data_IF_912013914275
#
_entry.id   IF_912013914275
#
_cell.length_a   1.000
_cell.length_b   1.000
_cell.length_c   1.000
_cell.angle_alpha   90.00
_cell.angle_beta   90.00
_cell.angle_gamma   90.00
#
_symmetry.space_group_name_H-M   'P 1'
#
loop_
_entity.id
_entity.type
_entity.pdbx_description
1 polymer ?
#
# COMPACT_ATOMS: atom_id res chain seq x y z
N UNK A 1 9.96 5.10 -15.79
CA UNK A 1 10.95 4.23 -16.43
C UNK A 1 11.10 4.64 -17.50
N UNK A 2 10.48 4.49 -18.70
CA UNK A 2 10.67 4.77 -19.86
C UNK A 2 12.15 5.89 -20.40
N UNK A 3 12.21 7.17 -19.94
CA UNK A 3 13.01 7.50 -19.71
C UNK A 3 14.26 7.34 -19.29
N UNK A 4 14.36 6.59 -17.83
CA UNK A 4 16.12 6.35 -17.27
C UNK A 4 16.57 5.15 -17.90
N UNK A 5 15.45 4.29 -18.96
CA UNK A 5 16.03 3.01 -19.30
C UNK A 5 16.71 3.74 -20.96
N UNK A 6 16.34 4.68 -21.05
CA UNK A 6 16.55 5.12 -22.60
C UNK A 6 17.85 5.71 -22.08
N UNK A 7 18.01 6.74 -21.18
CA UNK A 7 18.85 7.18 -20.92
C UNK A 7 20.49 6.59 -21.05
N UNK A 8 20.20 5.70 -19.40
CA UNK A 8 21.02 4.58 -19.84
C UNK A 8 21.58 3.89 -20.68
N UNK A 9 20.38 3.60 -21.86
CA UNK A 9 20.94 2.49 -22.82
C UNK A 9 21.95 3.63 -23.60
N UNK A 10 21.19 4.89 -23.45
CA UNK A 10 21.74 5.93 -24.55
C UNK A 10 23.85 6.47 -23.62
N UNK A 11 23.85 6.10 -22.53
CA UNK A 11 24.90 6.26 -22.05
C UNK A 11 26.09 5.11 -21.70
N UNK A 12 25.58 3.84 -22.02
CA UNK A 12 25.93 2.87 -22.59
C UNK A 12 26.59 2.38 -24.02
N UNK A 13 25.90 3.23 -24.91
CA UNK A 13 26.13 3.65 -26.34
C UNK A 13 27.09 4.40 -26.10
N UNK A 14 27.62 5.28 -25.65
CA UNK A 14 28.06 6.53 -25.82
C UNK A 14 29.65 5.70 -25.27
N UNK A 15 29.71 5.16 -24.29
CA UNK A 15 30.76 4.57 -23.32
C UNK A 15 30.98 3.48 -24.55
N UNK A 16 30.87 3.03 -25.68
CA UNK A 16 31.30 1.26 -26.07
C UNK A 16 30.97 0.03 -25.42
N UNK A 17 29.83 0.23 -24.47
CA UNK A 17 29.58 -0.76 -23.57
C UNK A 17 28.05 -1.11 -23.61
N UNK A 18 27.39 -0.65 -24.42
CA UNK A 18 26.17 -1.62 -24.81
C UNK A 18 26.37 -2.65 -25.34
N UNK A 19 25.70 -3.88 -25.13
CA UNK A 19 25.62 -4.80 -25.47
C UNK A 19 24.13 -5.20 -26.16
N UNK A 20 23.55 -6.45 -26.73
CA UNK A 20 22.98 -6.93 -27.26
C UNK A 20 22.03 -7.44 -26.18
N UNK A 21 22.81 -8.10 -25.29
CA UNK A 21 21.73 -8.79 -24.40
C UNK A 21 21.22 -7.71 -23.34
N UNK A 22 22.02 -6.59 -23.02
CA UNK A 22 21.68 -5.47 -21.94
C UNK A 22 20.16 -4.74 -23.11
N UNK A 23 19.96 -4.61 -24.28
CA UNK A 23 19.27 -4.33 -25.04
C UNK A 23 17.87 -5.36 -25.12
N UNK A 24 18.00 -6.56 -25.02
CA UNK A 24 17.00 -7.64 -24.89
C UNK A 24 16.20 -7.88 -23.89
N UNK A 25 17.41 -7.37 -22.42
CA UNK A 25 16.97 -7.65 -20.76
C UNK A 25 15.91 -6.15 -20.90
N UNK A 26 16.79 -4.91 -21.28
CA UNK A 26 15.58 -3.87 -21.04
C UNK A 26 14.29 -4.08 -21.66
N UNK A 27 14.48 -4.29 -23.34
CA UNK A 27 12.99 -4.48 -23.75
C UNK A 27 12.14 -5.59 -22.81
N UNK A 28 12.54 -6.40 -22.44
CA UNK A 28 11.55 -7.17 -22.13
C UNK A 28 11.42 -7.14 -20.85
N UNK A 29 12.13 -6.15 -20.05
CA UNK A 29 11.73 -5.72 -18.53
C UNK A 29 10.40 -4.41 -18.95
N UNK A 30 10.80 -3.75 -19.79
CA UNK A 30 9.60 -2.31 -19.86
C UNK A 30 8.37 -3.22 -20.54
N UNK A 31 8.46 -3.79 -21.63
CA UNK A 31 7.07 -4.58 -22.22
C UNK A 31 6.50 -5.24 -21.07
N UNK A 32 6.90 -6.16 -20.23
CA UNK A 32 5.96 -6.83 -18.64
C UNK A 32 5.78 -5.79 -17.67
N UNK A 33 6.67 -4.97 -17.67
CA UNK A 33 6.01 -4.05 -17.24
C UNK A 33 4.83 -3.13 -17.27
N UNK A 34 4.87 -3.03 -18.63
CA UNK A 34 4.08 -2.22 -19.57
C UNK A 34 2.50 -2.56 -19.45
N UNK A 35 3.11 -3.94 -19.52
CA UNK A 35 1.82 -4.75 -19.98
C UNK A 35 0.80 -4.91 -18.71
N UNK A 36 1.72 -5.13 -17.31
CA UNK A 36 1.16 -5.10 -16.08
C UNK A 36 0.98 -4.52 -15.62
N UNK A 37 1.34 -2.94 -16.07
CA UNK A 37 0.71 -1.66 -15.46
C UNK A 37 -0.79 -1.49 -16.59
N UNK A 38 -0.35 -1.65 -17.70
CA UNK A 38 -1.97 -1.78 -18.22
C UNK A 38 -3.07 -2.52 -18.29
N UNK A 39 -2.52 -4.10 -17.49
CA UNK A 39 -3.66 -5.03 -16.71
C UNK A 39 -4.10 -3.85 -15.78
N UNK A 40 -3.07 -3.94 -14.94
CA UNK A 40 -3.16 -3.04 -13.17
C UNK A 40 -4.75 -2.24 -13.66
N UNK A 41 -4.57 -0.84 -14.73
CA UNK A 41 -5.27 -0.06 -15.05
C UNK A 41 -6.40 -0.52 -14.98
N UNK A 42 -6.38 -1.16 -16.78
CA UNK A 42 -7.75 -1.54 -17.03
C UNK A 42 -8.51 -2.00 -15.93
N UNK A 43 -8.33 -3.10 -15.52
CA UNK A 43 -8.69 -4.12 -14.48
C UNK A 43 -10.04 -3.40 -13.44
N UNK A 44 -9.34 -1.89 -13.37
CA UNK A 44 -9.86 -1.10 -11.86
C UNK A 44 -10.74 -0.07 -12.94
N UNK A 45 -11.14 0.12 -14.01
CA UNK A 45 -12.01 1.33 -14.60
C UNK A 45 -13.33 0.95 -13.87
N UNK A 46 -14.28 -0.27 -13.50
CA UNK A 46 -15.01 -0.21 -12.54
C UNK A 46 -15.25 0.60 -11.44
N UNK A 47 -13.86 0.86 -10.86
CA UNK A 47 -13.59 1.72 -9.46
C UNK A 47 -14.09 2.60 -9.89
N UNK A 48 -13.65 3.40 -11.06
CA UNK A 48 -13.97 5.12 -11.17
C UNK A 48 -15.27 5.93 -10.74
N UNK A 49 -16.27 5.03 -11.03
CA UNK A 49 -17.73 5.60 -10.68
C UNK A 49 -18.01 5.50 -9.02
N UNK A 50 -17.21 4.94 -8.22
CA UNK A 50 -17.09 5.14 -6.47
C UNK A 50 -15.65 5.67 -6.16
N UNK A 51 -16.20 7.17 -5.69
CA UNK A 51 -14.96 8.26 -5.45
C UNK A 51 -14.41 7.86 -4.42
N UNK A 52 -14.74 6.74 -3.26
CA UNK A 52 -14.02 6.19 -1.88
C UNK A 52 -13.22 4.94 -2.89
N UNK A 53 -13.35 4.19 -3.32
CA UNK A 53 -13.27 3.35 -3.89
C UNK A 53 -11.91 3.43 -4.71
N UNK A 54 -12.08 4.53 -5.46
CA UNK A 54 -10.76 5.41 -6.80
C UNK A 54 -9.91 5.32 -5.39
N UNK A 55 -10.42 6.41 -4.92
CA UNK A 55 -9.18 7.59 -4.26
C UNK A 55 -8.41 6.78 -2.75
N UNK A 56 -8.99 5.33 -2.72
CA UNK A 56 -8.39 4.02 -1.63
C UNK A 56 -7.44 3.69 -2.53
N UNK A 57 -7.98 3.23 -3.72
CA UNK A 57 -7.01 2.64 -4.63
C UNK A 57 -5.63 3.74 -4.91
N UNK A 58 -6.06 4.77 -5.48
CA UNK A 58 -4.68 6.08 -5.48
C UNK A 58 -3.94 5.62 -4.77
N UNK A 59 -4.62 6.09 -3.47
CA UNK A 59 -3.92 5.75 -1.86
C UNK A 59 -2.66 4.73 -2.23
N UNK A 60 -3.18 3.48 -2.10
CA UNK A 60 -2.80 2.39 -2.34
C UNK A 60 -1.49 2.14 -3.47
N UNK A 61 -1.93 1.98 -4.50
CA UNK A 61 -0.55 2.45 -5.79
C UNK A 61 0.31 3.38 -5.46
N UNK A 62 0.00 4.94 -4.95
CA UNK A 62 0.88 5.64 -4.98
C UNK A 62 1.99 5.39 -3.85
N UNK A 63 1.54 4.80 -2.62
CA UNK A 63 2.41 4.42 -1.34
C UNK A 63 3.45 3.24 -2.17
N UNK A 64 2.29 2.39 -2.57
CA UNK A 64 3.59 1.20 -3.32
C UNK A 64 4.53 1.73 -4.46
N UNK A 65 4.01 2.56 -5.24
CA UNK A 65 4.95 3.29 -5.82
C UNK A 65 6.14 4.16 -5.12
N UNK A 66 5.76 4.74 -4.19
CA UNK A 66 7.04 4.86 -3.27
C UNK A 66 7.89 3.99 -2.97
N UNK A 67 7.04 2.86 -1.94
CA UNK A 67 7.84 1.68 -1.35
C UNK A 67 9.06 1.02 -2.40
N UNK A 68 8.44 0.72 -3.46
CA UNK A 68 9.03 -0.36 -4.82
C UNK A 68 9.69 0.22 -5.66
N UNK A 69 9.09 0.91 -6.46
CA UNK A 69 9.03 1.40 -8.14
C UNK A 69 10.23 2.76 -7.74
N UNK A 70 9.54 4.05 -6.83
CA UNK A 70 10.53 4.84 -6.53
C UNK A 70 11.93 4.72 -6.22
N UNK A 71 12.54 3.82 -5.01
CA UNK A 71 14.01 3.49 -4.65
C UNK A 71 14.43 2.99 -5.86
N UNK A 72 14.34 1.78 -6.22
CA UNK A 72 14.35 1.48 -7.89
C UNK A 72 14.97 2.41 -8.62
N UNK A 73 14.33 3.82 -8.96
CA UNK A 73 14.38 4.42 -10.05
C UNK A 73 15.25 5.24 -9.39
N UNK A 74 15.23 5.99 -8.32
CA UNK A 74 16.27 7.12 -7.56
C UNK A 74 17.89 6.42 -7.75
N UNK A 75 17.61 5.45 -7.56
CA UNK A 75 19.19 4.51 -7.34
C UNK A 75 19.38 4.23 -8.41
N UNK A 76 19.21 3.92 -9.27
CA UNK A 76 19.41 3.46 -11.21
C UNK A 76 19.51 1.90 -11.26
N UNK A 77 18.75 1.33 -10.67
CA UNK A 77 18.77 -0.16 -10.26
C UNK A 77 18.30 -1.28 -11.89
N UNK A 78 17.13 -0.08 -12.44
CA UNK A 78 16.87 -0.48 -13.61
C UNK A 78 17.54 -1.65 -14.60
N UNK A 79 18.46 -1.00 -14.86
CA UNK A 79 19.46 -1.80 -15.54
C UNK A 79 20.44 -2.98 -14.78
N UNK A 80 20.02 -3.32 -13.54
CA UNK A 80 21.33 -4.21 -13.21
C UNK A 80 19.73 -5.61 -12.52
N UNK A 81 19.70 -6.82 -13.32
CA UNK A 81 19.04 -7.45 -13.29
C UNK A 81 19.38 -7.94 -11.67
N UNK A 82 20.50 -8.33 -11.41
CA UNK A 82 21.17 -9.16 -10.09
C UNK A 82 20.86 -8.10 -8.81
N UNK A 83 20.91 -7.19 -8.89
CA UNK A 83 20.52 -6.10 -8.00
C UNK A 83 19.47 -6.59 -7.52
N UNK A 84 18.03 -6.21 -8.70
CA UNK A 84 16.89 -6.18 -8.74
C UNK A 84 16.53 -7.57 -8.12
N UNK A 85 17.20 -8.61 -8.25
CA UNK A 85 16.69 -9.83 -7.86
C UNK A 85 16.89 -9.81 -6.33
N UNK A 86 17.81 -9.54 -5.96
CA UNK A 86 18.75 -9.59 -4.49
C UNK A 86 17.64 -8.87 -3.53
N UNK A 87 17.41 -7.38 -4.33
CA UNK A 87 16.61 -6.41 -3.78
C UNK A 87 14.58 -7.22 -3.63
N UNK A 88 14.35 -8.22 -4.52
CA UNK A 88 13.25 -8.23 -4.72
C UNK A 88 12.58 -9.59 -3.78
N UNK A 89 13.96 -10.32 -3.49
CA UNK A 89 14.18 -11.65 -2.81
C UNK A 89 13.05 -11.95 -1.54
N UNK A 90 12.96 -10.84 -0.61
CA UNK A 90 12.57 -10.56 0.92
C UNK A 90 10.76 -9.66 0.15
N UNK A 91 10.31 -9.21 -0.95
CA UNK A 91 9.00 -8.51 -1.25
C UNK A 91 8.25 -9.21 -2.18
N UNK A 92 9.01 -10.39 -2.70
CA UNK A 92 8.24 -10.81 -3.79
C UNK A 92 6.10 -11.17 -3.10
N UNK A 93 6.52 -11.06 -1.78
CA UNK A 93 4.74 -11.17 -1.06
C UNK A 93 4.02 -10.01 -1.65
N UNK A 94 4.96 -8.88 -1.99
CA UNK A 94 3.82 -7.94 -2.50
C UNK A 94 3.33 -7.94 -3.70
N UNK A 95 3.39 -8.77 -4.84
CA UNK A 95 2.91 -8.94 -5.88
C UNK A 95 1.22 -9.96 -5.69
N UNK A 96 1.16 -10.85 -4.59
CA UNK A 96 0.36 -11.13 -3.95
C UNK A 96 -0.95 -10.63 -3.37
N UNK A 97 -0.10 -9.50 -2.93
CA UNK A 97 -0.36 -8.98 -1.86
C UNK A 97 -1.69 -7.66 -2.63
N UNK A 98 -0.38 -7.00 -3.75
CA UNK A 98 -1.55 -6.11 -4.96
C UNK A 98 -2.38 -6.66 -5.49
N UNK A 99 -2.32 -7.96 -5.71
CA UNK A 99 -3.45 -8.98 -6.92
C UNK A 99 -4.77 -8.81 -5.68
N UNK A 100 -4.85 -9.57 -4.38
CA UNK A 100 -5.39 -9.54 -3.91
C UNK A 100 -6.38 -7.97 -3.51
N UNK A 101 -5.82 -7.02 -3.31
CA UNK A 101 -6.11 -5.65 -3.35
C UNK A 101 -6.78 -5.56 -4.52
N UNK A 102 -6.20 -5.33 -5.65
CA UNK A 102 -7.09 -4.99 -6.85
C UNK A 102 -8.17 -5.72 -6.78
N UNK A 103 -8.46 -7.29 -6.72
CA UNK A 103 -9.51 -7.67 -6.24
C UNK A 103 -10.57 -7.11 -5.52
N UNK A 104 -10.03 -7.00 -4.16
CA UNK A 104 -10.84 -6.26 -3.63
C UNK A 104 -11.42 -5.00 -3.50
N UNK A 105 -10.91 -4.35 -4.29
CA UNK A 105 -11.57 -2.60 -5.11
C UNK A 105 -12.20 -2.93 -5.95
N UNK A 106 -12.44 -3.79 -7.23
CA UNK A 106 -13.37 -4.12 -7.98
C UNK A 106 -14.69 -4.74 -6.98
N UNK A 107 -14.35 -5.63 -6.33
CA UNK A 107 -15.28 -6.12 -5.51
C UNK A 107 -16.13 -5.47 -4.98
N UNK A 108 -15.23 -4.29 -3.99
CA UNK A 108 -15.68 -3.25 -3.21
C UNK A 108 -16.62 -2.00 -3.91
N UNK A 109 -16.24 -2.12 -5.34
CA UNK A 109 -16.50 -0.84 -6.11
C UNK A 109 -18.15 -1.39 -6.53
N UNK A 110 -18.10 -3.08 -6.69
CA UNK A 110 -19.41 -3.82 -6.78
C UNK A 110 -20.68 -3.77 -6.01
N UNK A 111 -20.32 -4.07 -4.86
CA UNK A 111 -20.55 -4.35 -3.80
C UNK A 111 -21.23 -2.71 -2.62
N UNK A 112 -20.21 -1.71 -2.96
CA UNK A 112 -20.71 -0.61 -2.19
C UNK A 112 -21.93 -0.48 -1.90
N UNK A 113 -22.30 0.24 -0.42
CA UNK A 113 -23.55 0.89 -0.46
C UNK A 113 -23.55 1.98 -0.43
N UNK A 114 -22.19 2.79 -0.56
CA UNK A 114 -22.01 3.93 -0.62
C UNK A 114 -22.15 5.26 0.79
N UNK A 115 -21.62 3.95 2.29
CA UNK A 115 -22.01 4.70 3.21
C UNK A 115 -20.43 5.48 3.74
N UNK A 116 -19.39 5.18 3.61
CA UNK A 116 -18.39 5.58 3.59
C UNK A 116 -18.07 6.81 2.43
N UNK A 117 -17.33 7.86 2.99
CA UNK A 117 -17.50 9.09 2.26
C UNK A 117 -16.56 10.18 2.75
N UNK A 118 -15.65 10.98 1.90
CA UNK A 118 -14.67 11.90 2.40
C UNK A 118 -15.19 13.10 1.31
N UNK A 119 -15.11 14.47 2.01
CA UNK A 119 -14.87 15.55 1.38
C UNK A 119 -13.50 15.82 0.07
N UNK A 120 -12.35 15.49 0.50
CA UNK A 120 -11.09 15.52 -0.03
C UNK A 120 -9.79 14.84 0.52
N UNK A 121 -9.55 14.28 -0.03
CA UNK A 121 -8.15 13.29 0.58
C UNK A 121 -6.89 14.34 -0.08
N UNK A 122 -5.90 14.84 0.80
CA UNK A 122 -4.56 15.04 0.73
C UNK A 122 -4.09 13.91 1.84
N UNK A 123 -3.48 12.89 0.18
CA UNK A 123 -2.61 11.77 0.86
C UNK A 123 -1.04 12.15 1.56
N UNK A 124 -0.19 12.99 0.86
CA UNK A 124 0.44 13.95 2.07
C UNK A 124 0.37 14.28 3.30
N UNK A 125 -0.76 14.50 3.69
CA UNK A 125 -0.77 14.20 5.18
C UNK A 125 -1.17 13.60 5.62
N UNK A 126 -0.79 12.45 5.39
CA UNK A 126 -0.75 10.83 6.30
C UNK A 126 0.92 10.76 6.44
N UNK A 127 0.71 10.47 8.45
CA UNK A 127 1.91 10.35 8.57
C UNK A 127 3.15 9.44 7.80
N UNK A 128 2.39 8.19 7.64
CA UNK A 128 3.05 7.04 7.11
C UNK A 128 3.24 7.67 5.81
N UNK A 129 2.55 7.97 5.09
CA UNK A 129 2.77 8.77 3.20
C UNK A 129 4.01 9.24 3.40
N UNK A 130 4.29 10.46 4.22
CA UNK A 130 5.27 11.21 4.11
C UNK A 130 6.38 10.50 4.61
N UNK A 131 6.09 9.68 5.80
CA UNK A 131 7.60 8.76 6.27
C UNK A 131 8.29 8.03 5.21
N UNK A 132 7.33 7.15 4.74
CA UNK A 132 7.78 6.04 3.27
C UNK A 132 8.78 7.12 1.87
N UNK A 133 7.54 8.17 1.70
CA UNK A 133 8.36 9.47 0.49
C UNK A 133 9.94 9.53 1.34
N UNK A 134 10.25 10.39 2.12
CA UNK A 134 11.01 10.93 2.93
C UNK A 134 12.08 9.62 3.31
N UNK A 135 11.82 8.52 3.55
CA UNK A 135 13.24 7.49 3.68
C UNK A 135 13.54 7.20 2.11
N UNK A 136 12.51 6.84 1.52
CA UNK A 136 12.43 6.29 -0.36
C UNK A 136 13.11 7.67 -1.47
N UNK A 137 13.33 8.99 -0.87
CA UNK A 137 13.77 10.05 -1.59
C UNK A 137 15.33 10.25 -1.22
N UNK A 138 15.88 9.06 -1.68
CA UNK A 138 17.72 9.96 -1.29
C UNK A 138 18.30 8.48 -1.88
N UNK A 139 19.33 8.53 -1.99
CA UNK A 139 20.50 7.24 -2.50
C UNK A 139 21.20 6.64 -1.54
N UNK A 140 20.98 5.17 -1.88
CA UNK A 140 20.98 4.02 -0.79
C UNK A 140 21.90 2.92 -1.45
N UNK A 141 22.63 2.14 -0.05
CA UNK A 141 23.09 0.82 -0.31
C UNK A 141 21.69 -0.01 -0.64
N UNK A 142 22.11 -0.98 -0.94
CA UNK A 142 21.69 -2.82 -1.45
C UNK A 142 20.84 -3.04 -0.05
N UNK A 143 21.66 -2.90 1.03
CA UNK A 143 21.21 -3.55 2.04
C UNK A 143 19.77 -2.55 2.27
N UNK A 144 20.19 -1.38 2.25
CA UNK A 144 19.00 -0.44 3.27
C UNK A 144 18.09 -0.60 2.07
N UNK A 145 17.92 -0.83 0.89
CA UNK A 145 16.65 -0.96 -0.38
C UNK A 145 16.05 -2.47 0.19
N UNK A 146 16.84 -3.36 0.28
CA UNK A 146 16.57 -4.55 1.02
C UNK A 146 15.32 -4.29 2.73
N UNK A 147 16.06 -3.31 3.53
CA UNK A 147 15.50 -2.96 4.37
C UNK A 147 14.04 -2.48 4.64
N UNK A 148 14.37 -1.35 3.48
CA UNK A 148 13.00 -0.75 3.43
C UNK A 148 12.04 -1.12 2.52
N UNK A 149 12.63 -2.16 1.83
CA UNK A 149 11.27 -3.17 0.91
C UNK A 149 10.37 -4.06 1.86
N UNK A 150 11.30 -4.77 2.94
CA UNK A 150 10.93 -5.28 3.95
C UNK A 150 9.92 -4.17 4.84
N UNK A 151 10.28 -3.81 5.16
CA UNK A 151 9.44 -2.17 6.25
C UNK A 151 8.47 -1.80 5.20
N UNK A 152 8.37 -1.40 4.38
CA UNK A 152 7.41 -1.35 3.07
C UNK A 152 6.06 -1.81 3.20
N UNK A 153 6.63 -3.74 3.10
CA UNK A 153 5.65 -4.30 2.97
C UNK A 153 4.80 -4.51 3.82
N UNK A 154 5.81 -4.47 5.17
CA UNK A 154 4.32 -4.66 6.83
C UNK A 154 3.58 -3.18 6.47
N UNK A 155 3.83 -2.06 5.91
CA UNK A 155 3.07 -1.05 6.19
C UNK A 155 1.83 -1.30 5.12
N UNK A 156 2.16 -2.09 4.40
CA UNK A 156 0.96 -2.36 3.06
C UNK A 156 0.68 -2.81 3.65
N UNK A 157 0.67 -4.24 4.31
CA UNK A 157 -0.36 -5.35 5.04
C UNK A 157 -1.02 -4.69 5.97
N UNK A 158 -0.69 -3.54 6.66
CA UNK A 158 -1.50 -3.15 7.66
C UNK A 158 -2.52 -1.60 6.35
N UNK A 159 -2.33 -1.06 5.81
CA UNK A 159 -2.52 -0.77 5.17
C UNK A 159 -3.98 -1.43 4.35
N UNK A 160 -3.72 -2.79 3.70
CA UNK A 160 -4.88 -3.51 3.25
C UNK A 160 -5.78 -3.90 4.26
N UNK A 161 -5.13 -4.09 5.61
CA UNK A 161 -6.17 -4.92 6.72
C UNK A 161 -6.77 -3.39 6.60
N UNK A 162 -6.88 -1.80 6.77
CA UNK A 162 -7.63 -0.51 7.13
C UNK A 162 -8.24 -0.50 5.91
N UNK A 163 -7.74 -0.47 4.71
CA UNK A 163 -9.15 -0.41 3.27
C UNK A 163 -9.51 -1.72 3.67
N UNK A 164 -9.70 -2.84 4.34
CA UNK A 164 -10.45 -4.04 4.20
C UNK A 164 -11.78 -3.45 5.40
N UNK A 165 -11.25 -3.22 5.90
CA UNK A 165 -12.47 -2.90 7.31
C UNK A 165 -13.12 -1.84 7.12
N UNK A 166 -12.65 -0.85 6.13
CA UNK A 166 -13.45 0.52 5.27
C UNK A 166 -14.48 -0.19 4.48
N UNK A 167 -13.93 -1.12 3.95
CA UNK A 167 -14.71 -1.85 2.85
C UNK A 167 -15.88 -2.81 3.01
N UNK A 168 -15.38 -3.50 4.66
CA UNK A 168 -16.51 -4.25 5.52
C UNK A 168 -17.64 -3.03 5.80
N UNK A 169 -17.25 -2.21 6.36
CA UNK A 169 -18.18 -1.14 6.70
C UNK A 169 -19.02 -0.66 5.67
N UNK A 170 -18.40 -0.27 4.54
CA UNK A 170 -19.32 0.07 3.53
C UNK A 170 -20.34 -1.07 2.56
N UNK A 171 -19.71 -1.92 2.76
CA UNK A 171 -20.62 -2.98 2.04
C UNK A 171 -21.28 -4.35 2.97
N UNK A 172 -20.86 -4.46 4.00
CA UNK A 172 -21.22 -5.52 5.20
C UNK A 172 -21.50 -4.62 6.52
N UNK A 173 -21.59 -3.97 6.89
CA UNK A 173 -21.20 -3.58 8.41
C UNK A 173 -22.02 -4.28 9.42
N UNK A 174 -22.88 -5.31 9.15
CA UNK A 174 -23.45 -5.48 10.23
C UNK A 174 -22.16 -7.62 10.38
N UNK A 175 -21.51 -7.36 9.77
CA UNK A 175 -20.23 -7.97 9.70
C UNK A 175 -18.80 -7.43 10.64
N UNK A 176 -18.92 -6.48 10.71
CA UNK A 176 -18.36 -5.88 11.55
C UNK A 176 -17.90 -5.80 13.10
N UNK A 177 -18.91 -6.57 13.54
CA UNK A 177 -18.62 -7.56 14.76
C UNK A 177 -18.16 -8.39 14.86
N UNK A 178 -17.74 -9.20 14.00
CA UNK A 178 -16.72 -10.30 13.83
C UNK A 178 -15.38 -9.68 13.80
N UNK A 179 -15.14 -8.62 14.30
CA UNK A 179 -13.50 -8.11 14.13
C UNK A 179 -13.31 -7.63 15.43
N UNK A 180 -12.35 -7.86 16.16
CA UNK A 180 -11.77 -6.77 16.96
C UNK A 180 -10.56 -6.04 16.99
N UNK A 181 -10.96 -4.85 17.56
CA UNK A 181 -9.61 -3.63 17.33
C UNK A 181 -8.52 -4.23 17.70
N UNK A 182 -8.39 -5.48 18.41
CA UNK A 182 -6.89 -6.26 18.59
C UNK A 182 -6.14 -6.87 17.70
N UNK A 183 -7.28 -7.80 16.68
CA UNK A 183 -7.21 -8.74 15.64
C UNK A 183 -6.15 -8.00 14.93
N UNK A 184 -4.96 -9.17 14.67
CA UNK A 184 -4.17 -8.89 13.30
C UNK A 184 -4.82 -10.57 12.55
N UNK A 185 -5.10 -9.66 11.11
CA UNK A 185 -5.79 -10.74 10.44
C UNK A 185 -4.48 -11.01 9.01
N UNK A 186 -5.17 -12.23 8.48
CA UNK A 186 -4.33 -12.35 7.21
C UNK A 186 -4.75 -11.47 6.04
N UNK A 187 -3.83 -10.47 5.75
CA UNK A 187 -3.82 -9.46 4.69
C UNK A 187 -3.88 -10.25 3.29
N UNK A 188 -3.55 -11.33 2.91
CA UNK A 188 -3.92 -11.82 1.66
C UNK A 188 -4.52 -12.92 1.91
N UNK A 189 -5.02 -13.32 3.12
CA UNK A 189 -7.13 -13.87 2.82
C UNK A 189 -8.10 -12.67 2.81
N UNK A 190 -7.51 -11.42 2.38
CA UNK A 190 -8.70 -10.53 2.78
C UNK A 190 -9.89 -10.63 0.78
N UNK A 191 -11.41 -10.75 1.85
CA UNK A 191 -12.23 -10.75 0.63
C UNK A 191 -13.51 -9.93 1.07
N UNK A 192 -14.04 -9.39 0.20
CA UNK A 192 -15.86 -9.00 0.28
C UNK A 192 -17.16 -10.46 0.22
N UNK A 193 -16.08 -11.46 0.80
CA UNK A 193 -17.16 -12.71 0.56
C UNK A 193 -16.80 -13.48 2.02
N UNK A 194 -17.72 -13.09 2.99
CA UNK A 194 -17.88 -13.46 4.66
C UNK A 194 -18.08 -14.84 4.46
N UNK A 195 -19.07 -15.98 3.39
CA UNK A 195 -18.72 -17.08 3.57
C UNK A 195 -17.08 -18.12 3.63
N UNK A 196 -16.36 -17.17 2.80
CA UNK A 196 -15.21 -18.23 2.46
C UNK A 196 -14.05 -17.48 3.22
N UNK A 197 -14.22 -16.23 4.61
CA UNK A 197 -12.65 -16.10 5.25
C UNK A 197 -12.67 -16.94 6.33
N UNK A 198 -13.33 -17.85 6.67
CA UNK A 198 -12.44 -19.00 7.55
C UNK A 198 -11.76 -19.81 6.71
N UNK A 199 -12.18 -20.17 5.84
CA UNK A 199 -11.52 -21.24 4.39
C UNK A 199 -9.88 -20.82 3.81
N UNK A 200 -10.58 -19.19 3.39
CA UNK A 200 -9.44 -18.45 2.83
C UNK A 200 -8.19 -18.12 3.87
N UNK A 201 -8.52 -18.45 5.36
CA UNK A 201 -7.49 -18.33 6.40
C UNK A 201 -7.50 -16.52 6.63
N UNK A 202 -8.36 -16.19 6.63
CA UNK A 202 -8.39 -14.51 7.18
C UNK A 202 -8.47 -14.55 8.31
N UNK A 203 -8.49 -15.22 9.63
CA UNK A 203 -8.36 -15.05 10.73
C UNK A 203 -7.47 -15.84 11.41
N UNK A 204 -6.39 -16.55 10.12
CA UNK A 204 -5.27 -17.20 10.58
C UNK A 204 -4.18 -16.31 10.19
N UNK A 205 -3.61 -15.83 10.75
CA UNK A 205 -2.44 -14.24 10.26
C UNK A 205 -0.98 -15.18 10.33
N UNK A 206 -0.37 -14.80 8.95
CA UNK A 206 0.65 -15.27 7.92
C UNK A 206 1.74 -14.38 8.30
N UNK A 207 2.04 -13.14 9.17
CA UNK A 207 2.70 -11.81 9.78
C UNK A 207 2.14 -11.52 10.83
N UNK A 208 3.36 -11.25 11.99
CA UNK A 208 3.07 -11.34 13.09
C UNK A 208 2.91 -9.86 13.26
N UNK A 209 0.90 -9.73 14.64
CA UNK A 209 0.59 -8.79 14.54
C UNK A 209 1.27 -7.54 14.55
N UNK A 210 0.48 -6.59 14.60
CA UNK A 210 1.38 -5.36 14.54
C UNK A 210 0.04 -3.81 14.63
N UNK A 211 0.33 -2.99 15.29
CA UNK A 211 -0.41 -1.79 15.91
C UNK A 211 -0.99 -1.08 14.56
N UNK A 212 -2.65 -1.17 14.05
CA UNK A 212 -3.30 -0.76 12.76
C UNK A 212 -3.02 1.30 13.34
N UNK A 213 -3.31 1.16 14.52
CA UNK A 213 -3.53 2.63 14.90
C UNK A 213 -2.50 3.95 13.99
N UNK A 214 -1.52 3.07 13.80
CA UNK A 214 -0.72 4.59 12.93
C UNK A 214 -1.00 4.46 11.53
N UNK A 215 -1.86 3.78 10.86
CA UNK A 215 -2.68 4.15 9.44
C UNK A 215 -4.35 4.31 9.83
N UNK A 216 -4.68 3.79 10.91
CA UNK A 216 -6.06 3.92 11.08
C UNK A 216 -6.62 5.38 11.57
N UNK A 217 -5.98 5.90 12.35
CA UNK A 217 -5.97 6.80 12.75
C UNK A 217 -6.11 8.06 11.74
N UNK A 218 -5.71 8.22 11.09
CA UNK A 218 -4.96 9.49 10.24
C UNK A 218 -6.27 8.85 9.08
N UNK A 219 -6.38 7.75 8.95
CA UNK A 219 -7.54 7.24 7.78
C UNK A 219 -8.93 8.16 8.57
N UNK A 220 -9.12 7.28 9.62
CA UNK A 220 -10.67 7.88 10.13
C UNK A 220 -10.91 9.28 10.64
N UNK A 221 -9.81 10.08 10.55
CA UNK A 221 -9.88 11.61 10.10
C UNK A 221 -10.64 11.78 8.94
N UNK A 222 -10.43 11.39 8.19
CA UNK A 222 -10.36 12.03 6.22
C UNK A 222 -11.89 11.42 6.25
N UNK A 223 -11.83 9.68 6.49
CA UNK A 223 -12.91 8.89 5.79
C UNK A 223 -13.90 9.00 7.08
N UNK A 224 -15.10 9.26 6.82
CA UNK A 224 -16.33 9.11 7.62
C UNK A 224 -17.08 8.05 7.11
N UNK A 225 -17.69 7.19 8.38
CA UNK A 225 -18.24 6.35 7.97
C UNK A 225 -19.72 6.49 9.15
N UNK A 226 -20.66 5.78 9.19
CA UNK A 226 -22.06 5.64 9.87
C UNK A 226 -21.64 4.38 11.57
N UNK A 227 -20.86 3.71 11.41
CA UNK A 227 -20.32 2.63 12.09
C UNK A 227 -18.92 3.15 12.60
N UNK A 228 -18.75 2.81 14.21
CA UNK A 228 -17.30 2.67 14.65
C UNK A 228 -16.34 1.74 14.19
N UNK A 229 -15.33 2.49 12.50
CA UNK A 229 -15.15 0.95 12.50
C UNK A 229 -14.15 0.53 13.43
N UNK A 230 -13.54 1.22 14.75
CA UNK A 230 -13.70 0.60 15.91
C UNK A 230 -13.60 2.28 16.45
N UNK A 231 -13.16 2.37 18.23
CA UNK A 231 -13.15 3.28 18.65
C UNK A 231 -11.81 4.01 18.22
N UNK A 232 -11.29 4.35 17.37
CA UNK A 232 -10.82 5.39 16.62
C UNK A 232 -10.77 6.86 16.68
N UNK A 233 -11.09 6.92 18.21
CA UNK A 233 -11.11 8.70 18.71
C UNK A 233 -12.07 8.78 19.66
N UNK A 234 -12.15 8.09 20.85
CA UNK A 234 -12.39 8.30 22.22
C UNK A 234 -10.88 8.27 23.10
N UNK A 235 -10.34 9.28 22.93
CA UNK A 235 -9.39 9.89 24.28
C UNK A 235 -10.86 10.01 25.07
N UNK A 236 -10.25 9.14 26.52
CA UNK A 236 -10.68 9.52 28.01
C UNK A 236 -10.99 11.38 27.69
N UNK A 237 -11.70 12.03 28.23
CA UNK A 237 -11.23 13.75 28.51
C UNK A 237 -9.97 13.43 28.91
N UNK A 238 -8.96 14.70 28.65
CA UNK A 238 -8.23 14.58 29.56
C UNK A 238 -8.74 15.54 30.60
N UNK A 239 -7.87 15.21 31.77
CA UNK A 239 -8.68 15.67 33.02
C UNK A 239 -7.84 16.88 33.27
N UNK A 240 -8.23 17.10 33.52
CA UNK A 240 -7.74 18.98 34.06
C UNK A 240 -7.60 18.65 34.93
N UNK A 241 -6.34 18.27 35.58
CA UNK A 241 -5.30 18.45 36.80
C UNK A 241 -4.68 19.70 36.74
N UNK A 242 -5.22 20.61 36.96
CA UNK A 242 -4.76 21.75 38.09
C UNK A 242 -4.60 21.10 39.08
N UNK A 243 -2.75 21.18 39.26
CA UNK A 243 -2.37 21.63 40.75
C UNK A 243 -0.63 21.56 40.04
N UNK A 244 -0.54 22.72 39.70
CA UNK A 244 -0.02 23.30 41.04
C UNK A 244 1.77 23.63 41.58
N UNK A 245 2.69 23.69 40.97
CA UNK A 245 4.06 23.54 41.35
C UNK A 245 4.80 24.90 41.09
N UNK A 246 4.51 25.62 41.82
CA UNK A 246 5.30 27.02 42.49
C UNK A 246 6.96 26.26 42.50
N UNK A 247 7.86 26.94 41.87
CA UNK A 247 9.36 27.33 42.07
C UNK A 247 9.79 29.00 42.31
N UNK A 248 10.01 28.83 43.79
CA UNK A 248 10.78 29.64 44.25
C UNK A 248 12.24 29.49 43.82
#
# INVERSE_FOLDING_TARGET
FANTLTTQIIELDLADRLTKQTVDQANLFYLTYNDGLAANIHNVYPCFGNGVVTSMKVLWDTLAGWSFSGPMMFNSLYLDPAARGRIRQGSGLFFLLAQRMQQLFVDWSAQSLRRVYFEYLDYLNFPFFKQVRLRNLKNKTEQELIDDHLASLELLEELAQAIFLLAVADTMPEQLAQFSSTEWLNAYGISLNATKWEQDGLFQPKSPPRDLRRVMEPMGQVFQVPEPIFNLGKNPPLKNETAAQTYV
#
